data_IF_805573907412
#
_entry.id   IF_805573907412
#
_cell.length_a   1.000
_cell.length_b   1.000
_cell.length_c   1.000
_cell.angle_alpha   90.00
_cell.angle_beta   90.00
_cell.angle_gamma   90.00
#
_symmetry.space_group_name_H-M   'P 1'
#
loop_
_entity.id
_entity.type
_entity.pdbx_description
1 polymer ?
#
# COMPACT_ATOMS: atom_id res chain seq x y z
N UNK A 1 -40.22 48.58 -45.51
CA UNK A 1 -39.18 48.13 -44.54
C UNK A 1 -38.73 47.92 -42.93
N UNK A 2 -38.91 46.80 -42.53
CA UNK A 2 -39.06 46.45 -40.99
C UNK A 2 -38.14 45.48 -40.87
N UNK A 3 -36.62 45.57 -40.07
CA UNK A 3 -35.87 44.86 -40.01
C UNK A 3 -36.38 44.07 -39.07
N UNK A 4 -36.41 43.09 -38.59
CA UNK A 4 -36.53 41.98 -37.78
C UNK A 4 -34.48 41.59 -37.34
N UNK A 5 -34.40 41.62 -36.08
CA UNK A 5 -33.26 41.52 -35.38
C UNK A 5 -33.30 40.17 -34.94
N UNK A 6 -32.64 39.26 -35.64
CA UNK A 6 -32.55 37.90 -35.23
C UNK A 6 -31.77 37.62 -33.95
N UNK A 7 -31.98 37.94 -32.55
CA UNK A 7 -31.00 37.47 -31.24
C UNK A 7 -30.87 36.30 -31.14
N UNK A 8 -29.40 35.84 -31.96
CA UNK A 8 -29.20 33.87 -31.49
C UNK A 8 -28.72 34.34 -30.24
N UNK A 9 -29.63 33.33 -29.77
CA UNK A 9 -29.38 32.58 -27.96
C UNK A 9 -28.25 31.82 -27.98
N UNK A 10 -27.28 32.57 -27.94
CA UNK A 10 -25.80 31.17 -27.52
C UNK A 10 -26.26 30.08 -26.42
N UNK A 11 -26.30 28.53 -26.73
CA UNK A 11 -26.48 27.77 -25.23
C UNK A 11 -25.42 27.60 -25.12
N UNK A 12 -24.31 28.20 -24.17
CA UNK A 12 -23.35 27.78 -23.14
C UNK A 12 -23.61 26.48 -22.99
N UNK A 13 -23.22 25.47 -23.37
CA UNK A 13 -22.80 24.35 -23.13
C UNK A 13 -22.00 24.17 -21.96
N UNK A 14 -22.04 24.55 -20.66
CA UNK A 14 -21.73 24.17 -19.71
C UNK A 14 -21.36 22.78 -19.47
N UNK A 15 -20.33 22.18 -19.82
CA UNK A 15 -19.96 20.83 -19.50
C UNK A 15 -19.32 20.67 -18.09
N UNK A 16 -20.24 20.35 -17.07
CA UNK A 16 -19.83 20.05 -15.69
C UNK A 16 -18.98 18.90 -16.37
N UNK A 17 -17.33 19.33 -15.70
CA UNK A 17 -16.35 18.42 -15.52
C UNK A 17 -16.44 17.80 -13.99
N UNK A 18 -17.32 17.09 -13.84
CA UNK A 18 -17.74 16.28 -12.78
C UNK A 18 -15.90 15.96 -12.13
N UNK A 19 -15.54 16.11 -11.61
CA UNK A 19 -13.92 16.07 -11.26
C UNK A 19 -14.98 14.54 -10.44
N UNK A 20 -14.32 13.35 -11.13
CA UNK A 20 -14.48 11.52 -9.90
C UNK A 20 -13.59 12.10 -8.85
N UNK A 21 -14.03 12.96 -7.57
CA UNK A 21 -13.83 13.15 -6.27
C UNK A 21 -13.61 11.11 -6.53
N UNK A 22 -11.82 10.54 -6.32
CA UNK A 22 -11.84 9.40 -6.00
C UNK A 22 -12.40 9.48 -4.45
N UNK A 23 -12.79 8.53 -3.65
CA UNK A 23 -13.25 8.54 -2.24
C UNK A 23 -11.29 8.36 -1.71
N UNK A 24 -11.16 9.51 -1.49
CA UNK A 24 -9.80 9.54 -0.52
C UNK A 24 -9.99 9.02 0.90
N UNK A 25 -9.66 7.65 1.11
CA UNK A 25 -10.17 7.19 2.14
C UNK A 25 -9.45 7.63 3.47
N UNK A 26 -10.09 7.68 4.37
CA UNK A 26 -10.16 8.44 5.65
C UNK A 26 -8.71 8.57 6.15
N UNK A 27 -7.76 9.43 6.14
CA UNK A 27 -6.35 9.80 6.56
C UNK A 27 -6.12 10.26 8.09
N UNK A 28 -7.31 10.32 8.87
CA UNK A 28 -7.10 10.59 9.80
C UNK A 28 -7.14 9.70 11.21
N UNK A 29 -7.67 8.18 10.26
CA UNK A 29 -7.28 6.91 11.14
C UNK A 29 -5.36 6.87 11.60
N UNK A 30 -5.05 7.16 10.31
CA UNK A 30 -3.08 7.04 10.59
C UNK A 30 -2.51 7.68 11.61
N UNK A 31 -3.03 8.67 12.37
CA UNK A 31 -2.87 9.89 13.22
C UNK A 31 -3.55 9.54 14.66
N UNK A 32 -5.08 9.33 14.57
CA UNK A 32 -5.71 8.99 15.87
C UNK A 32 -4.91 8.12 16.69
N UNK A 33 -4.98 8.34 18.07
CA UNK A 33 -4.33 7.56 19.53
C UNK A 33 -4.54 6.41 19.11
N UNK A 34 -5.79 5.81 19.21
CA UNK A 34 -6.03 4.25 19.17
C UNK A 34 -5.42 3.79 18.19
N UNK A 35 -5.21 4.10 17.42
CA UNK A 35 -4.39 3.08 16.12
C UNK A 35 -2.64 3.54 16.39
N UNK A 36 -1.84 4.15 17.00
CA UNK A 36 -0.65 4.04 17.08
C UNK A 36 -0.31 3.20 17.70
N UNK A 37 -0.66 2.44 18.81
CA UNK A 37 -0.70 0.88 19.40
C UNK A 37 -0.25 -0.56 18.54
N UNK A 38 -1.16 -0.03 17.06
CA UNK A 38 -0.86 -1.21 15.47
C UNK A 38 -0.08 -0.46 15.00
N UNK A 39 0.99 0.43 14.82
CA UNK A 39 1.72 1.14 13.86
C UNK A 39 3.18 1.13 14.27
N UNK A 40 3.60 0.08 15.12
CA UNK A 40 5.35 -0.67 14.98
C UNK A 40 5.59 -1.27 13.75
N UNK A 41 6.06 -0.63 12.69
CA UNK A 41 6.85 -1.12 11.80
C UNK A 41 7.60 -2.70 11.94
N UNK A 42 8.15 -2.34 13.23
CA UNK A 42 9.32 -3.53 12.90
C UNK A 42 8.82 -4.69 13.98
N UNK A 43 7.71 -4.69 15.15
CA UNK A 43 6.89 -5.98 15.48
C UNK A 43 5.87 -5.94 14.41
N UNK A 44 5.28 -5.40 13.66
CA UNK A 44 4.56 -5.49 12.27
C UNK A 44 5.48 -7.17 11.27
N UNK A 45 6.48 -6.76 10.88
CA UNK A 45 7.56 -7.77 10.21
C UNK A 45 8.30 -8.81 11.08
N UNK A 46 8.38 -8.72 12.16
CA UNK A 46 8.59 -9.46 13.09
C UNK A 46 8.55 -10.96 13.25
N UNK A 47 6.80 -11.05 12.86
CA UNK A 47 5.92 -12.27 12.93
C UNK A 47 6.13 -13.16 11.80
N UNK A 48 7.15 -12.80 10.50
CA UNK A 48 7.37 -13.93 9.19
C UNK A 48 8.48 -12.89 8.78
N UNK A 49 9.07 -13.96 8.22
CA UNK A 49 9.82 -13.98 7.25
C UNK A 49 9.36 -13.27 5.56
N UNK A 50 8.26 -14.26 5.43
CA UNK A 50 7.74 -13.94 4.09
C UNK A 50 5.93 -13.14 4.35
N UNK A 51 6.11 -12.28 3.45
CA UNK A 51 4.88 -11.48 2.95
C UNK A 51 4.48 -11.07 1.51
N UNK A 52 3.09 -11.84 1.73
CA UNK A 52 2.88 -11.58 0.10
C UNK A 52 1.74 -10.57 -0.07
N UNK A 53 2.08 -9.91 -0.89
CA UNK A 53 1.04 -8.14 -1.65
C UNK A 53 -0.32 -9.17 -1.87
N UNK A 54 -1.35 -9.17 -1.32
CA UNK A 54 -1.98 -8.94 -1.31
C UNK A 54 -3.23 -8.41 -2.17
N UNK A 55 -3.13 -7.25 -2.28
CA UNK A 55 -3.60 -6.41 -2.57
C UNK A 55 -3.10 -4.71 -2.63
N UNK A 56 -3.69 -3.88 -3.50
CA UNK A 56 -3.60 -2.55 -3.40
C UNK A 56 -4.98 -1.28 -3.99
N UNK A 57 -5.28 -0.25 -3.49
CA UNK A 57 -6.16 0.55 -3.87
C UNK A 57 -5.97 1.70 -4.83
N UNK A 58 -4.81 1.18 -5.83
CA UNK A 58 -4.84 2.10 -6.68
C UNK A 58 -3.68 1.43 -7.86
N UNK A 59 -4.03 1.86 -9.30
CA UNK A 59 -3.24 1.20 -10.34
C UNK A 59 -1.85 1.09 -10.27
N UNK A 60 -1.62 -0.15 -10.25
CA UNK A 60 0.55 0.22 -10.00
C UNK A 60 1.30 -0.52 -11.52
N UNK A 61 1.53 0.47 -12.24
CA UNK A 61 2.02 -0.53 -13.82
C UNK A 61 3.40 -1.19 -13.12
N UNK A 62 3.89 -0.92 -12.01
CA UNK A 62 4.99 -2.05 -11.26
C UNK A 62 4.43 -3.31 -11.17
N UNK A 63 3.17 -3.59 -11.26
CA UNK A 63 2.10 -5.17 -10.76
C UNK A 63 1.73 -5.68 -12.43
N UNK A 64 1.48 -4.86 -13.01
CA UNK A 64 1.55 -5.51 -14.28
C UNK A 64 2.23 -6.65 -14.69
N UNK A 65 1.00 -7.41 -15.56
CA UNK A 65 1.69 -9.33 -15.90
C UNK A 65 2.64 -9.78 -14.91
N UNK A 66 2.41 -9.02 -13.23
CA UNK A 66 3.04 -10.31 -12.23
C UNK A 66 2.06 -10.72 -11.36
N UNK A 67 2.35 -12.23 -11.40
CA UNK A 67 1.61 -12.70 -10.29
C UNK A 67 2.90 -13.39 -9.61
N UNK A 68 2.46 -14.60 -8.32
CA UNK A 68 3.47 -14.73 -7.03
C UNK A 68 4.27 -13.66 -6.45
N UNK A 69 3.33 -12.30 -6.38
CA UNK A 69 4.61 -11.11 -5.69
C UNK A 69 4.72 -11.27 -4.16
N UNK A 70 5.64 -11.79 -3.80
CA UNK A 70 5.94 -11.67 -2.54
C UNK A 70 7.16 -10.96 -2.19
N UNK A 71 7.37 -10.91 -0.42
CA UNK A 71 8.70 -10.02 -0.29
C UNK A 71 8.87 -10.91 0.95
N UNK A 72 10.41 -11.59 0.78
CA UNK A 72 11.57 -12.42 1.46
C UNK A 72 12.38 -11.03 2.62
N UNK A 73 12.43 -11.26 3.73
CA UNK A 73 13.15 -10.24 4.38
C UNK A 73 14.09 -11.72 4.86
N UNK A 74 15.27 -10.98 4.52
CA UNK A 74 16.95 -11.20 4.52
C UNK A 74 17.14 -10.95 5.85
N UNK A 75 16.89 -9.82 6.73
CA UNK A 75 17.94 -9.13 7.89
C UNK A 75 16.72 -8.23 8.49
N UNK A 76 16.24 -8.36 9.49
CA UNK A 76 15.42 -7.36 10.05
C UNK A 76 16.28 -6.48 11.39
N UNK A 77 16.18 -5.38 11.96
CA UNK A 77 16.68 -4.76 13.00
C UNK A 77 15.49 -3.79 13.63
N UNK A 78 15.66 -2.83 14.24
CA UNK A 78 15.54 -1.83 14.76
C UNK A 78 15.14 -0.30 13.70
N UNK A 79 16.39 -0.72 13.16
CA UNK A 79 16.32 0.43 12.22
C UNK A 79 15.85 0.01 10.75
N UNK A 80 15.36 -0.82 10.51
CA UNK A 80 15.16 -1.28 9.20
C UNK A 80 15.81 -2.58 8.82
N UNK A 81 15.64 -3.22 7.48
CA UNK A 81 15.17 -4.24 7.15
C UNK A 81 15.87 -4.69 5.33
N UNK A 82 17.13 -5.43 5.07
CA UNK A 82 17.27 -6.08 3.88
C UNK A 82 15.62 -6.92 3.36
N UNK A 83 15.87 -6.83 2.43
CA UNK A 83 14.25 -8.01 1.54
C UNK A 83 14.41 -7.77 0.26
N UNK A 84 14.03 -8.95 -0.66
CA UNK A 84 13.55 -9.19 -1.99
C UNK A 84 12.64 -8.92 -1.96
N UNK A 85 11.84 -8.32 -3.09
CA UNK A 85 10.26 -8.72 -4.00
C UNK A 85 10.97 -9.73 -5.17
N UNK A 86 9.97 -10.71 -5.36
CA UNK A 86 9.69 -12.04 -5.64
C UNK A 86 8.58 -12.38 -6.26
N UNK A 87 8.78 -12.56 -7.55
CA UNK A 87 7.33 -12.32 -8.28
C UNK A 87 7.66 -14.00 -9.70
N UNK A 88 6.76 -13.72 -10.39
CA UNK A 88 6.72 -14.37 -11.43
C UNK A 88 5.65 -13.09 -12.79
N UNK A 89 7.04 -13.10 -14.09
CA UNK A 89 6.82 -11.96 -14.89
C UNK A 89 6.78 -12.83 -16.41
N UNK A 90 5.75 -12.78 -16.71
CA UNK A 90 5.62 -13.79 -18.50
C UNK A 90 6.60 -14.60 -18.16
N UNK A 91 5.69 -15.34 -16.95
CA UNK A 91 6.15 -17.24 -16.81
C UNK A 91 7.11 -16.99 -16.48
N UNK A 92 8.59 -15.93 -16.07
CA UNK A 92 9.94 -15.82 -15.82
C UNK A 92 10.24 -15.29 -14.08
N UNK A 93 10.77 -15.93 -13.66
CA UNK A 93 10.81 -15.35 -12.11
C UNK A 93 11.74 -13.78 -12.72
N UNK A 94 11.75 -13.19 -11.51
CA UNK A 94 12.26 -11.93 -10.81
C UNK A 94 12.07 -11.80 -9.58
N UNK A 95 13.77 -11.36 -9.21
CA UNK A 95 14.08 -10.95 -7.73
C UNK A 95 14.14 -9.18 -7.88
N UNK A 96 14.01 -8.35 -7.30
CA UNK A 96 14.84 -7.15 -6.93
C UNK A 96 14.84 -7.02 -5.47
N UNK A 97 16.14 -6.67 -5.23
CA UNK A 97 16.60 -6.61 -3.94
C UNK A 97 16.20 -5.04 -3.76
N UNK A 98 15.92 -5.22 -2.57
CA UNK A 98 15.73 -3.75 -1.77
C UNK A 98 16.25 -3.42 0.06
N UNK A 99 17.13 -2.04 0.66
CA UNK A 99 17.77 -1.78 1.60
C UNK A 99 16.06 -1.21 1.94
N UNK A 100 15.85 -0.88 3.21
CA UNK A 100 14.94 -0.47 3.86
C UNK A 100 15.21 0.41 5.14
N UNK A 101 15.39 1.34 5.32
CA UNK A 101 15.32 2.54 6.54
C UNK A 101 13.97 2.44 7.43
N UNK A 102 13.70 2.35 8.28
CA UNK A 102 12.45 2.53 9.20
C UNK A 102 12.89 3.91 9.88
N UNK A 103 11.35 4.60 9.84
CA UNK A 103 11.19 5.97 10.26
C UNK A 103 10.12 6.14 10.84
N UNK A 104 10.12 7.89 11.03
CA UNK A 104 8.98 8.22 12.63
C UNK A 104 8.46 8.83 11.18
N UNK A 105 7.53 9.21 11.13
CA UNK A 105 6.19 10.14 10.93
C UNK A 105 6.33 11.01 11.79
N UNK A 106 6.03 12.49 11.50
CA UNK A 106 5.05 13.46 12.47
C UNK A 106 3.90 13.05 12.26
N UNK A 107 3.09 13.02 13.44
CA UNK A 107 1.46 13.17 13.87
C UNK A 107 1.08 14.15 13.80
N UNK A 108 0.30 14.23 12.37
CA UNK A 108 -0.78 15.48 12.37
C UNK A 108 -1.83 16.17 13.00
N UNK A 109 -1.58 15.68 14.33
CA UNK A 109 -2.35 16.30 15.48
C UNK A 109 -2.15 17.86 15.77
N UNK A 110 -2.74 18.65 15.00
CA UNK A 110 -2.78 20.21 15.63
C UNK A 110 -2.19 20.44 16.92
N UNK A 111 -2.79 19.84 17.68
CA UNK A 111 -2.54 20.51 19.59
C UNK A 111 -1.88 19.87 19.69
N UNK A 112 -1.18 18.95 19.90
CA UNK A 112 0.68 18.59 20.51
C UNK A 112 1.49 17.40 19.43
N UNK A 113 2.65 17.94 19.03
CA UNK A 113 3.61 16.97 18.56
C UNK A 113 4.06 16.08 19.55
N UNK A 114 2.62 14.94 20.17
CA UNK A 114 3.21 13.80 20.54
C UNK A 114 4.30 13.04 19.59
N UNK A 115 5.15 12.83 19.77
CA UNK A 115 6.36 11.92 19.01
C UNK A 115 5.89 10.85 18.82
N UNK A 116 5.41 10.03 18.08
CA UNK A 116 5.86 8.76 17.56
C UNK A 116 6.31 7.78 19.21
N UNK A 117 6.06 6.57 19.19
CA UNK A 117 6.96 6.26 20.53
C UNK A 117 7.67 5.11 19.59
N UNK A 118 7.36 4.41 18.45
CA UNK A 118 7.52 3.38 17.69
C UNK A 118 7.73 4.12 16.31
N UNK A 119 9.09 3.49 15.28
CA UNK A 119 8.95 4.20 13.61
C UNK A 119 7.89 3.27 12.96
N UNK A 120 7.11 4.14 12.02
CA UNK A 120 5.98 3.34 11.74
C UNK A 120 6.24 3.56 10.16
N UNK A 121 7.35 4.03 9.31
CA UNK A 121 7.31 3.86 7.74
C UNK A 121 8.75 3.35 7.63
N UNK A 122 8.37 2.72 6.48
CA UNK A 122 10.07 2.07 5.15
C UNK A 122 9.70 3.21 4.55
N UNK A 123 11.14 3.95 4.42
CA UNK A 123 11.86 4.28 3.54
C UNK A 123 12.61 3.01 2.41
N UNK A 124 12.57 2.50 1.63
CA UNK A 124 13.24 1.28 0.58
C UNK A 124 13.66 2.02 -0.46
N UNK A 125 15.35 1.50 -0.95
CA UNK A 125 15.72 1.61 -1.88
C UNK A 125 15.95 0.56 -2.81
N UNK A 126 16.68 0.25 -3.78
CA UNK A 126 17.27 -0.68 -4.67
C UNK A 126 18.64 -0.52 -3.65
N UNK A 127 18.59 -2.17 -3.48
CA UNK A 127 20.50 -2.18 -3.28
C UNK A 127 21.53 -1.67 -4.32
N UNK A 128 20.91 -1.66 -5.76
CA UNK A 128 21.83 -1.60 -6.74
C UNK A 128 21.11 -0.69 -7.49
N UNK A 129 20.78 0.72 -7.18
CA UNK A 129 20.19 2.28 -7.80
C UNK A 129 19.34 2.41 -7.10
N UNK A 130 19.19 3.78 -7.58
CA UNK A 130 17.81 4.53 -6.74
C UNK A 130 16.23 4.70 -6.99
N UNK A 131 15.79 4.11 -6.29
CA UNK A 131 14.30 4.04 -6.62
C UNK A 131 13.51 3.99 -4.92
N UNK A 132 13.73 5.34 -4.74
CA UNK A 132 12.70 5.53 -3.44
C UNK A 132 11.59 5.31 -3.46
N UNK A 133 11.02 4.74 -2.50
CA UNK A 133 9.84 4.42 -1.79
C UNK A 133 9.64 4.75 -0.82
N UNK A 134 8.28 5.84 -0.24
CA UNK A 134 8.08 5.96 1.19
C UNK A 134 6.81 5.14 1.43
N UNK A 135 6.47 3.48 2.18
CA UNK A 135 5.68 3.25 2.35
C UNK A 135 5.58 3.75 4.43
N UNK A 136 4.13 4.25 4.80
CA UNK A 136 3.87 4.40 6.07
C UNK A 136 2.80 3.23 6.87
N UNK A 137 3.10 2.56 7.63
CA UNK A 137 1.82 1.67 8.58
C UNK A 137 1.61 2.35 8.85
N UNK A 138 -0.62 2.12 8.23
CA UNK A 138 -1.30 2.78 9.35
C UNK A 138 -1.69 1.38 9.94
N UNK A 139 -1.80 0.21 10.06
CA UNK A 139 -2.62 -0.58 10.71
C UNK A 139 -1.44 -2.12 10.51
N UNK A 140 -1.32 -2.68 11.70
CA UNK A 140 -0.97 -3.85 11.39
C UNK A 140 -1.75 -4.88 12.83
N UNK A 141 -2.10 -5.77 12.26
CA UNK A 141 -2.89 -6.58 13.50
C UNK A 141 -2.24 -7.27 14.45
N UNK A 142 -0.73 -7.63 14.00
CA UNK A 142 0.21 -8.37 14.85
C UNK A 142 0.43 -9.85 14.18
N UNK A 143 -0.59 -10.18 13.71
CA UNK A 143 -1.24 -11.71 13.48
C UNK A 143 -1.17 -11.94 12.13
N UNK A 144 -0.78 -11.29 11.02
CA UNK A 144 -0.16 -11.30 9.87
C UNK A 144 -0.79 -10.66 8.62
N UNK A 145 -1.30 -9.26 8.98
CA UNK A 145 -1.97 -8.13 8.04
C UNK A 145 -1.50 -7.18 8.55
N UNK A 146 -0.95 -6.77 7.21
CA UNK A 146 -0.09 -5.16 7.41
C UNK A 146 -0.51 -4.26 6.42
N UNK A 147 -1.36 -2.94 6.40
CA UNK A 147 -2.03 -1.95 5.87
C UNK A 147 -0.80 -0.90 5.57
N UNK A 148 -0.57 -0.41 4.62
CA UNK A 148 0.14 0.70 3.84
C UNK A 148 -0.14 1.78 3.39
N UNK A 149 0.17 2.87 3.59
CA UNK A 149 0.15 4.13 2.72
C UNK A 149 1.46 4.01 1.74
N UNK A 150 1.05 4.30 0.51
CA UNK A 150 2.08 4.39 -0.95
C UNK A 150 2.05 5.58 -0.92
N UNK A 151 2.96 6.75 -0.48
CA UNK A 151 3.04 8.02 -1.19
C UNK A 151 3.78 8.35 -2.45
N UNK A 152 5.15 8.08 -2.36
CA UNK A 152 6.04 8.90 -3.92
C UNK A 152 5.75 7.97 -5.14
N UNK A 153 4.56 7.51 -5.72
CA UNK A 153 4.42 6.74 -6.68
C UNK A 153 2.52 7.41 -7.01
N UNK A 154 2.13 6.28 -6.73
CA UNK A 154 0.27 6.82 -6.99
C UNK A 154 -0.19 6.37 -5.20
N UNK A 155 -0.36 7.54 -5.11
CA UNK A 155 -1.18 7.39 -3.26
C UNK A 155 -1.97 6.66 -3.54
N UNK A 156 -2.36 6.41 -2.33
CA UNK A 156 -3.02 4.54 -2.23
C UNK A 156 -2.70 3.69 -0.87
N UNK A 157 -3.59 2.82 -0.70
CA UNK A 157 -3.19 1.69 0.13
C UNK A 157 -2.28 0.08 -0.63
N UNK A 158 -1.29 -0.76 0.14
CA UNK A 158 -1.06 -1.59 0.15
C UNK A 158 -1.45 -2.32 0.96
N UNK A 159 -1.66 -3.83 1.06
CA UNK A 159 -2.25 -4.73 2.01
C UNK A 159 -1.16 -5.97 1.76
N UNK A 160 -0.41 -6.29 2.92
CA UNK A 160 0.55 -7.43 3.19
C UNK A 160 0.09 -8.30 4.04
N UNK A 161 0.14 -9.55 3.75
CA UNK A 161 -0.34 -11.18 4.42
C UNK A 161 1.12 -11.55 4.40
N UNK A 162 1.55 -12.10 6.28
CA UNK A 162 2.52 -13.11 6.10
C UNK A 162 1.82 -14.72 5.71
N UNK A 163 2.96 -15.90 5.24
CA UNK A 163 2.86 -16.54 4.81
C UNK A 163 1.98 -17.38 4.88
N UNK A 164 1.56 -17.62 6.38
CA UNK A 164 0.21 -18.64 7.43
C UNK A 164 -0.80 -18.04 7.02
N UNK A 165 -1.29 -16.88 6.51
CA UNK A 165 -2.40 -16.13 6.28
C UNK A 165 -2.48 -15.69 5.32
N UNK A 166 -1.67 -15.43 4.45
CA UNK A 166 -1.68 -15.46 2.79
C UNK A 166 -3.04 -16.38 1.99
N UNK A 167 -3.11 -17.34 2.40
CA UNK A 167 -4.12 -18.22 1.69
C UNK A 167 -5.63 -18.21 2.36
N UNK A 168 -5.93 -17.12 3.58
CA UNK A 168 -7.28 -16.57 3.84
C UNK A 168 -7.50 -15.65 3.36
N UNK A 169 -8.61 -15.13 4.20
CA UNK A 169 -8.92 -13.86 3.91
C UNK A 169 -8.32 -12.97 5.29
N UNK A 170 -8.00 -11.61 5.10
CA UNK A 170 -7.35 -10.53 6.24
C UNK A 170 -8.40 -10.99 7.10
N UNK A 171 -7.61 -10.52 8.35
CA UNK A 171 -8.42 -10.33 9.66
C UNK A 171 -9.91 -9.61 9.56
N UNK A 172 -10.74 -9.74 10.33
CA UNK A 172 -11.87 -8.56 10.91
C UNK A 172 -11.21 -7.27 10.72
N UNK A 173 -10.72 -7.11 11.74
CA UNK A 173 -9.71 -5.59 12.14
C UNK A 173 -8.83 -4.95 11.19
N UNK A 174 -8.02 -6.47 10.16
CA UNK A 174 -7.31 -5.80 8.93
C UNK A 174 -8.56 -5.25 7.87
N UNK A 175 -9.26 -5.91 8.06
CA UNK A 175 -10.67 -5.54 6.65
C UNK A 175 -10.94 -4.38 6.70
N UNK A 176 -11.69 -4.09 8.19
CA UNK A 176 -12.81 -3.02 8.60
C UNK A 176 -11.40 -1.28 8.58
N UNK A 177 -10.28 -1.97 8.67
CA UNK A 177 -9.16 -0.65 8.74
C UNK A 177 -9.37 -0.12 7.28
N UNK A 178 -8.50 -1.47 6.12
CA UNK A 178 -8.46 -1.04 4.91
C UNK A 178 -9.90 -0.45 4.58
N UNK A 179 -11.00 -0.38 4.75
CA UNK A 179 -12.06 -0.02 4.09
C UNK A 179 -11.94 1.23 4.11
N UNK A 180 -11.62 1.48 5.97
CA UNK A 180 -12.47 2.80 6.27
C UNK A 180 -10.97 3.67 5.60
N UNK A 181 -9.68 3.45 6.18
CA UNK A 181 -8.31 4.08 5.66
C UNK A 181 -8.35 3.73 4.37
N UNK A 182 -8.47 3.53 3.39
CA UNK A 182 -8.46 3.27 1.67
C UNK A 182 -9.45 3.14 0.97
N UNK A 183 -10.68 3.17 1.66
CA UNK A 183 -11.93 3.50 0.56
C UNK A 183 -12.55 2.49 -0.19
N UNK A 184 -12.24 1.66 -0.40
CA UNK A 184 -12.89 0.56 -1.11
C UNK A 184 -11.96 -0.54 -0.95
N UNK A 185 -12.49 -1.91 -1.79
CA UNK A 185 -12.06 -3.19 -1.12
C UNK A 185 -10.69 -3.38 -2.21
N UNK A 186 -9.76 -4.24 -1.72
CA UNK A 186 -8.22 -4.53 -2.39
C UNK A 186 -8.57 -5.11 -4.08
N UNK A 187 -7.88 -4.23 -4.85
CA UNK A 187 -7.61 -4.56 -6.20
C UNK A 187 -6.69 -5.77 -5.59
N UNK A 188 -6.99 -7.01 -5.49
CA UNK A 188 -6.31 -8.47 -5.97
C UNK A 188 -5.60 -8.78 -6.11
N UNK A 189 -4.03 -8.93 -6.09
CA UNK A 189 -2.62 -9.11 -6.50
C UNK A 189 -2.67 -10.92 -7.03
N UNK A 190 -2.72 -10.58 -8.47
CA UNK A 190 -2.79 -12.25 -9.03
C UNK A 190 -1.65 -13.26 -8.30
N UNK A 191 -2.54 -14.44 -7.21
CA UNK A 191 -1.85 -15.12 -6.61
C UNK A 191 -0.88 -16.31 -7.49
N UNK A 192 -0.02 -16.98 -6.75
CA UNK A 192 0.52 -18.25 -7.19
C UNK A 192 -0.69 -19.38 -7.92
N UNK A 193 -0.87 -19.32 -9.20
CA UNK A 193 -1.39 -20.48 -10.23
C UNK A 193 -1.78 -21.83 -9.03
N UNK A 194 -0.08 -22.81 -8.65
CA UNK A 194 -0.66 -23.89 -7.78
C UNK A 194 0.82 -23.73 -7.05
N UNK A 195 0.54 -24.66 -5.72
CA UNK A 195 1.33 -25.12 -4.86
C UNK A 195 2.62 -25.47 -5.56
N UNK A 196 3.24 -26.10 -6.18
CA UNK A 196 4.49 -26.38 -6.93
C UNK A 196 4.92 -24.63 -6.90
N UNK A 197 4.54 -24.10 -7.92
CA UNK A 197 5.04 -22.46 -8.36
C UNK A 197 5.96 -21.98 -6.50
N UNK A 198 4.66 -21.85 -5.66
CA UNK A 198 5.54 -21.65 -4.27
C UNK A 198 6.66 -22.16 -3.77
N UNK A 199 6.76 -23.24 -3.80
CA UNK A 199 7.86 -24.55 -3.55
C UNK A 199 8.84 -24.37 -4.43
N UNK A 200 8.72 -23.82 -5.61
CA UNK A 200 9.82 -23.56 -6.90
C UNK A 200 10.56 -22.28 -6.73
N UNK A 201 9.62 -21.38 -5.83
CA UNK A 201 10.39 -20.04 -5.55
C UNK A 201 10.87 -19.96 -4.30
N UNK A 202 11.31 -21.14 -3.57
CA UNK A 202 12.20 -21.31 -2.27
C UNK A 202 11.35 -20.88 -0.99
N UNK A 203 10.13 -21.17 -1.07
CA UNK A 203 9.37 -21.35 0.05
C UNK A 203 8.90 -22.68 0.88
#
# INVERSE_FOLDING_TARGET
MRFFILTAVGLMSGALVFTQNQPHGEVRMDDANEYREYQDIYKAFNISKTFWLYGFSYHSPHTVNKSCVFFKIESLSKEGMNYSSNFIKNGQRGKIEYTGTFLKTLGRDLALDKERQHKNSLFATLRNGSWPMLYTLGFADYLGCAVFRVQNMTPGCMVLLSDDVARNNMSTNCTAFYKNACGKDPIRQVPCANRSESFELGL
#
